data_IF_124674551701
#
_entry.id   IF_124674551701
#
_cell.length_a   1.000
_cell.length_b   1.000
_cell.length_c   1.000
_cell.angle_alpha   90.00
_cell.angle_beta   90.00
_cell.angle_gamma   90.00
#
_symmetry.space_group_name_H-M   'P 1'
#
loop_
_entity.id
_entity.type
_entity.pdbx_description
1 polymer ?
#
# COMPACT_ATOMS: atom_id res chain seq x y z
N UNK A 1 25.08 7.67 -9.23
CA UNK A 1 23.38 8.12 -9.75
C UNK A 1 23.13 8.50 -8.68
N UNK A 2 23.37 9.96 -8.83
CA UNK A 2 22.27 10.79 -7.49
C UNK A 2 20.54 10.35 -7.70
N UNK A 3 20.65 10.01 -6.77
CA UNK A 3 18.71 9.03 -6.76
C UNK A 3 17.99 10.39 -6.43
N UNK A 4 17.04 10.58 -7.90
CA UNK A 4 15.83 11.60 -7.77
C UNK A 4 15.43 12.03 -6.45
N UNK A 5 15.16 13.15 -5.78
CA UNK A 5 14.52 13.64 -4.60
C UNK A 5 12.91 13.05 -4.83
N UNK A 6 12.37 11.78 -3.97
CA UNK A 6 11.07 11.41 -4.45
C UNK A 6 9.95 12.88 -4.30
N UNK A 7 9.10 12.88 -5.12
CA UNK A 7 7.95 14.03 -5.32
C UNK A 7 6.44 13.41 -4.24
N UNK A 8 6.87 13.99 -3.00
CA UNK A 8 5.59 13.96 -2.27
C UNK A 8 4.41 14.57 -2.43
N UNK A 9 2.83 14.21 -2.72
CA UNK A 9 1.79 15.05 -2.82
C UNK A 9 1.16 14.71 -1.53
N UNK A 10 1.02 16.01 -0.71
CA UNK A 10 -0.22 16.43 0.10
C UNK A 10 -1.35 17.08 -0.10
N UNK A 11 -2.25 16.03 0.33
CA UNK A 11 -4.02 16.96 0.29
C UNK A 11 -4.13 16.68 1.35
N UNK A 12 -4.44 17.97 1.53
CA UNK A 12 -5.44 18.38 2.94
C UNK A 12 -5.82 20.17 2.81
N UNK A 13 -6.99 19.93 3.14
CA UNK A 13 -7.29 21.54 3.28
C UNK A 13 -6.91 21.97 4.15
N UNK A 14 -6.40 21.77 5.08
CA UNK A 14 -6.01 23.19 6.90
C UNK A 14 -4.62 23.47 5.88
N UNK A 15 -4.52 24.52 5.10
CA UNK A 15 -3.41 24.86 5.12
C UNK A 15 -2.22 24.89 6.05
N UNK A 16 -2.28 25.44 7.11
CA UNK A 16 -1.53 24.84 8.23
C UNK A 16 -1.22 23.44 9.18
N UNK A 17 -1.84 22.64 8.21
CA UNK A 17 -1.06 21.00 7.95
C UNK A 17 -0.36 20.85 7.02
N UNK A 18 -0.80 21.35 5.91
CA UNK A 18 0.28 21.31 4.53
C UNK A 18 1.33 21.98 5.17
N UNK A 19 1.35 23.42 5.29
CA UNK A 19 2.48 23.74 5.96
C UNK A 19 3.83 22.81 6.90
N UNK A 20 3.22 22.64 8.26
CA UNK A 20 3.66 21.26 8.50
C UNK A 20 4.69 20.50 7.54
N UNK A 21 3.40 19.48 7.09
CA UNK A 21 3.96 18.73 6.55
C UNK A 21 5.09 18.87 5.59
N UNK A 22 5.21 20.01 4.49
CA UNK A 22 5.99 20.48 4.15
C UNK A 22 7.27 20.67 4.70
N UNK A 23 7.33 21.43 5.59
CA UNK A 23 8.54 21.57 6.25
C UNK A 23 9.25 20.20 6.71
N UNK A 24 8.52 19.04 7.50
CA UNK A 24 9.19 18.01 7.46
C UNK A 24 9.39 17.32 6.61
N UNK A 25 9.02 17.44 5.56
CA UNK A 25 9.22 16.63 4.25
C UNK A 25 10.44 17.40 3.51
N UNK A 26 10.82 18.83 3.20
CA UNK A 26 11.73 19.47 2.32
C UNK A 26 13.08 19.20 3.62
N UNK A 27 12.90 18.49 4.91
CA UNK A 27 14.35 18.55 5.63
C UNK A 27 14.00 17.01 5.77
N UNK A 28 13.69 16.25 4.42
CA UNK A 28 14.33 14.36 4.42
C UNK A 28 14.13 14.82 3.48
N UNK A 29 14.40 15.70 2.13
CA UNK A 29 14.98 15.33 0.58
C UNK A 29 13.58 15.39 0.22
N UNK A 30 13.01 15.33 0.27
CA UNK A 30 11.59 15.43 -0.63
C UNK A 30 11.47 16.34 -1.43
N UNK A 31 10.61 16.24 -2.57
CA UNK A 31 10.18 17.66 -3.30
C UNK A 31 8.32 17.28 -2.92
N UNK A 32 8.08 17.97 -2.74
CA UNK A 32 6.72 18.23 -2.12
C UNK A 32 5.29 19.41 -3.40
N UNK A 33 4.58 18.69 -3.44
CA UNK A 33 3.05 18.90 -4.25
C UNK A 33 2.18 19.54 -3.17
N UNK A 34 1.55 20.31 -3.50
CA UNK A 34 0.31 20.76 -2.35
C UNK A 34 -1.08 20.65 -3.35
N UNK A 35 -2.08 19.65 -2.75
CA UNK A 35 -3.74 20.17 -3.05
C UNK A 35 -4.25 20.11 -2.07
N UNK A 36 -5.94 21.47 -1.97
CA UNK A 36 -6.20 21.71 -1.04
C UNK A 36 -8.11 20.93 -1.64
N UNK A 37 -7.73 20.11 -2.20
CA UNK A 37 -9.09 19.55 -2.70
C UNK A 37 -8.92 18.65 -3.75
N UNK A 38 -10.06 17.81 -3.94
CA UNK A 38 -10.23 16.18 -4.41
C UNK A 38 -9.66 16.60 -5.92
N UNK A 39 -10.58 17.81 -6.55
CA UNK A 39 -10.15 17.79 -7.30
C UNK A 39 -8.53 18.10 -8.02
N UNK A 40 -7.68 18.94 -7.28
CA UNK A 40 -6.71 19.44 -7.54
C UNK A 40 -5.86 18.22 -7.17
N UNK A 41 -6.24 17.59 -6.73
CA UNK A 41 -5.44 16.65 -5.80
C UNK A 41 -5.31 15.16 -7.21
N UNK A 42 -6.42 15.34 -7.52
CA UNK A 42 -6.58 14.11 -9.36
C UNK A 42 -5.87 14.86 -10.16
N UNK A 43 -5.88 15.62 -10.51
CA UNK A 43 -5.24 16.53 -11.86
C UNK A 43 -3.43 16.82 -11.25
N UNK A 44 -3.05 16.78 -9.96
CA UNK A 44 -1.79 16.86 -9.73
C UNK A 44 -1.23 15.48 -9.80
N UNK A 45 -2.29 14.47 -9.34
CA UNK A 45 -1.47 12.89 -9.24
C UNK A 45 -1.16 12.60 -11.00
N UNK A 46 -2.23 12.85 -11.69
CA UNK A 46 -2.50 12.66 -13.48
C UNK A 46 -0.74 13.77 -13.87
N UNK A 47 -0.84 14.57 -13.35
CA UNK A 47 0.32 15.71 -14.50
C UNK A 47 2.03 15.67 -13.54
N UNK A 48 1.85 15.53 -12.07
CA UNK A 48 2.96 15.48 -11.90
C UNK A 48 3.59 14.01 -11.24
N UNK A 49 2.48 12.82 -11.32
CA UNK A 49 3.24 11.63 -11.25
C UNK A 49 4.03 11.29 -9.68
N UNK A 50 3.55 11.77 -8.52
CA UNK A 50 3.71 11.63 -7.36
C UNK A 50 4.30 10.23 -7.40
N UNK A 51 5.35 10.00 -6.60
CA UNK A 51 6.12 9.01 -5.34
C UNK A 51 4.98 7.92 -4.76
N UNK A 52 4.63 9.11 -4.40
CA UNK A 52 3.61 8.73 -2.62
C UNK A 52 2.49 9.76 -2.63
N UNK A 53 1.50 9.99 -1.99
CA UNK A 53 0.14 10.81 -1.80
C UNK A 53 -0.04 10.86 -0.22
N UNK A 54 0.00 11.59 0.50
CA UNK A 54 -0.71 11.56 1.45
C UNK A 54 -1.52 12.24 1.86
N UNK A 55 -2.93 11.47 1.92
CA UNK A 55 -4.68 11.95 1.98
C UNK A 55 -5.24 12.10 2.85
N UNK A 56 -5.58 13.26 3.32
CA UNK A 56 -6.63 13.52 4.12
C UNK A 56 -8.31 12.91 3.50
N UNK A 57 -8.92 12.06 4.74
CA UNK A 57 -10.18 12.00 4.57
C UNK A 57 -11.25 13.18 4.04
N UNK A 58 -11.00 13.79 4.59
CA UNK A 58 -11.86 15.44 5.20
C UNK A 58 -12.10 16.82 3.92
N UNK A 59 -12.05 16.49 2.64
CA UNK A 59 -11.87 17.27 1.79
C UNK A 59 -13.24 18.14 1.68
N UNK A 60 -12.79 19.47 1.44
CA UNK A 60 -14.27 20.10 1.29
C UNK A 60 -15.11 19.86 0.08
N UNK A 61 -14.72 19.43 -1.13
CA UNK A 61 -15.14 19.15 -2.38
C UNK A 61 -15.93 17.41 -2.30
N UNK A 62 -15.26 16.59 -1.88
CA UNK A 62 -15.24 15.12 -1.92
C UNK A 62 -14.80 14.27 -1.13
N UNK A 63 -14.64 13.16 -0.18
CA UNK A 63 -14.63 12.19 0.43
C UNK A 63 -13.51 12.11 -0.10
N UNK A 64 -12.22 11.46 1.03
CA UNK A 64 -11.23 11.24 0.24
C UNK A 64 -11.32 9.38 -0.09
N UNK A 65 -12.19 8.75 0.61
CA UNK A 65 -12.33 7.39 0.03
C UNK A 65 -12.76 7.27 -1.58
N UNK A 66 -13.10 8.67 -1.87
CA UNK A 66 -13.51 8.48 -3.47
C UNK A 66 -12.38 8.59 -3.80
N UNK A 67 -11.97 9.78 -3.72
CA UNK A 67 -10.51 9.67 -3.91
C UNK A 67 -9.77 8.86 -4.26
N UNK A 68 -9.30 7.83 -3.32
CA UNK A 68 -8.68 6.44 -3.57
C UNK A 68 -9.34 5.73 -4.40
N UNK A 69 -10.27 5.78 -4.69
CA UNK A 69 -10.75 4.45 -5.86
C UNK A 69 -10.66 5.07 -6.69
N UNK A 70 -11.31 6.58 -6.92
CA UNK A 70 -11.02 6.90 -8.74
C UNK A 70 -9.33 6.89 -8.97
N UNK A 71 -8.19 7.07 -7.83
CA UNK A 71 -6.59 7.00 -8.26
C UNK A 71 -6.59 5.70 -8.43
N UNK A 72 -7.06 4.58 -7.62
CA UNK A 72 -6.72 2.86 -7.82
C UNK A 72 -7.58 2.49 -9.48
N UNK A 73 -8.20 3.48 -9.99
CA UNK A 73 -8.96 3.12 -11.56
C UNK A 73 -7.33 3.29 -12.43
N UNK A 74 -6.58 4.01 -12.09
CA UNK A 74 -5.37 4.20 -13.15
C UNK A 74 -4.03 4.31 -12.48
N UNK A 75 -3.83 4.14 -11.16
CA UNK A 75 -2.30 4.67 -10.85
C UNK A 75 -2.65 3.39 -9.23
N UNK A 76 -1.14 2.94 -9.29
CA UNK A 76 -0.84 2.52 -8.09
C UNK A 76 0.32 2.92 -7.25
N UNK A 77 -0.08 4.52 -7.25
CA UNK A 77 1.48 5.17 -6.45
C UNK A 77 0.75 5.06 -4.94
N UNK A 78 1.74 4.84 -3.97
CA UNK A 78 1.29 4.67 -2.66
C UNK A 78 0.64 5.38 -2.22
N UNK A 79 -0.31 5.12 -1.26
CA UNK A 79 -1.43 6.11 -0.56
C UNK A 79 -0.99 6.49 1.18
N UNK A 80 -1.07 6.94 1.41
CA UNK A 80 -0.96 7.15 3.52
C UNK A 80 -2.58 8.22 3.54
N UNK A 81 -3.17 7.96 3.98
CA UNK A 81 -4.45 8.58 4.68
C UNK A 81 -3.75 9.00 5.99
N UNK A 82 -4.39 10.44 5.97
CA UNK A 82 -4.12 10.97 7.12
C UNK A 82 -5.44 11.56 7.25
N UNK A 83 -5.71 11.07 8.68
CA UNK A 83 -7.67 11.79 8.83
C UNK A 83 -7.71 11.78 10.67
N UNK A 84 -8.53 12.19 11.03
CA UNK A 84 -9.52 12.25 12.42
C UNK A 84 -10.40 11.14 13.01
N UNK A 85 -10.31 10.22 11.87
CA UNK A 85 -11.07 9.18 12.31
C UNK A 85 -10.21 8.37 12.58
N UNK A 86 -10.97 7.50 13.55
CA UNK A 86 -10.10 6.38 14.44
C UNK A 86 -10.48 5.57 14.40
N UNK A 87 -11.68 4.97 14.44
CA UNK A 87 -12.80 4.19 14.33
C UNK A 87 -11.73 3.12 13.23
N UNK A 88 -12.20 1.68 14.14
CA UNK A 88 -11.33 0.55 12.94
C UNK A 88 -12.03 0.37 11.59
N UNK A 89 -13.49 0.48 11.58
CA UNK A 89 -14.21 0.55 10.70
C UNK A 89 -13.96 1.39 9.41
N UNK A 90 -13.67 2.70 9.82
CA UNK A 90 -13.05 3.59 9.14
C UNK A 90 -11.52 3.68 8.46
N UNK A 91 -10.50 3.05 9.29
CA UNK A 91 -9.22 3.00 8.81
C UNK A 91 -9.18 1.63 7.62
N UNK A 92 -10.42 0.54 8.35
CA UNK A 92 -10.75 -0.83 7.22
C UNK A 92 -11.47 -0.52 5.69
N UNK A 93 -12.17 0.48 6.13
CA UNK A 93 -12.54 0.87 4.94
C UNK A 93 -11.85 1.34 3.81
N UNK A 94 -10.89 2.40 4.42
CA UNK A 94 -9.73 3.10 3.60
C UNK A 94 -8.95 2.24 2.69
N UNK A 95 -8.50 1.20 3.61
CA UNK A 95 -7.87 0.21 3.15
C UNK A 95 -8.27 -0.62 2.59
N UNK A 96 -9.53 -0.86 2.26
CA UNK A 96 -10.41 -1.28 1.05
C UNK A 96 -10.57 -0.90 0.41
N UNK A 97 -10.31 1.00 0.22
CA UNK A 97 -10.89 1.19 -0.97
C UNK A 97 -9.43 1.57 -1.63
N UNK A 98 -8.29 0.71 -1.15
CA UNK A 98 -6.96 1.16 -1.93
C UNK A 98 -5.68 2.04 -1.61
N UNK A 99 -6.17 2.50 0.37
CA UNK A 99 -5.00 3.05 0.49
C UNK A 99 -3.63 2.23 1.37
N UNK A 100 -2.64 2.00 1.12
CA UNK A 100 -1.35 1.38 1.52
C UNK A 100 -1.07 1.37 2.88
N UNK A 101 -1.84 2.84 3.58
CA UNK A 101 -1.37 3.21 4.74
C UNK A 101 -2.39 4.03 5.36
N UNK A 102 -2.31 3.95 6.85
CA UNK A 102 -3.64 5.16 7.50
C UNK A 102 -2.69 5.40 8.74
N UNK A 103 -2.93 6.59 9.01
CA UNK A 103 -1.90 7.77 10.67
C UNK A 103 -3.32 8.24 10.89
N UNK A 104 -3.63 8.11 12.31
CA UNK A 104 -4.50 8.97 12.62
C UNK A 104 -4.22 10.20 13.25
N UNK A 105 -4.92 11.51 13.11
CA UNK A 105 -4.58 12.66 13.76
C UNK A 105 -4.99 12.89 15.27
N UNK A 106 -4.13 13.38 16.33
CA UNK A 106 -2.99 13.80 16.04
C UNK A 106 -1.93 13.25 15.33
N UNK A 107 -0.63 12.81 15.00
CA UNK A 107 0.20 12.18 14.72
C UNK A 107 1.80 12.72 15.32
N UNK A 108 2.80 11.76 15.61
CA UNK A 108 4.15 12.48 15.55
C UNK A 108 4.82 12.78 14.37
N UNK A 109 5.41 13.71 14.09
CA UNK A 109 6.44 13.65 13.02
C UNK A 109 7.32 12.42 12.30
N UNK A 110 7.99 12.12 13.52
CA UNK A 110 8.74 10.74 13.42
C UNK A 110 8.12 9.31 12.82
N UNK A 111 6.86 9.31 12.97
CA UNK A 111 5.69 8.55 12.76
C UNK A 111 5.15 8.07 11.28
N UNK A 112 4.62 9.60 10.70
CA UNK A 112 4.58 10.10 9.53
C UNK A 112 5.93 9.19 8.57
N UNK A 113 7.01 10.13 9.23
CA UNK A 113 8.01 9.87 8.04
C UNK A 113 8.36 8.40 8.50
N UNK A 114 8.25 7.58 9.06
CA UNK A 114 8.67 6.32 9.31
C UNK A 114 7.43 5.77 8.16
N UNK A 115 6.42 5.99 8.29
CA UNK A 115 5.21 5.70 7.35
C UNK A 115 5.54 5.72 5.45
N UNK A 116 6.17 7.31 5.65
CA UNK A 116 6.65 7.50 4.14
C UNK A 116 7.62 7.09 3.43
N UNK A 117 8.50 6.71 4.46
CA UNK A 117 10.03 5.74 3.92
C UNK A 117 9.59 4.44 3.33
N UNK A 118 8.58 3.69 4.67
CA UNK A 118 8.13 2.58 3.63
C UNK A 118 7.77 2.35 2.65
N UNK A 119 6.34 3.27 2.38
CA UNK A 119 5.81 3.60 1.09
C UNK A 119 6.52 4.07 -0.02
N UNK A 120 7.47 4.66 -0.09
CA UNK A 120 8.95 5.33 -0.86
C UNK A 120 9.38 3.88 -1.26
N UNK A 121 10.18 3.35 -0.05
CA UNK A 121 10.74 2.11 -0.38
C UNK A 121 10.22 0.89 -1.49
N UNK A 122 8.79 0.79 -1.55
CA UNK A 122 7.75 -0.28 -2.56
C UNK A 122 8.11 0.14 -3.13
N UNK A 123 7.81 1.76 -3.62
CA UNK A 123 8.54 2.62 -4.97
C UNK A 123 9.56 2.25 -5.98
N UNK A 124 10.09 2.42 -4.84
CA UNK A 124 12.20 2.19 -5.40
C UNK A 124 12.15 1.08 -5.77
N UNK A 125 11.79 -0.21 -5.31
CA UNK A 125 12.46 -1.53 -5.57
C UNK A 125 12.08 -2.07 -6.64
N UNK A 126 11.23 -1.30 -7.95
CA UNK A 126 11.27 -2.32 -9.56
C UNK A 126 11.96 -2.00 -10.13
N UNK A 127 13.53 -1.95 -9.77
CA UNK A 127 14.73 -2.16 -10.88
C UNK A 127 15.77 -2.76 -10.14
N UNK A 128 15.71 -3.76 -9.04
CA UNK A 128 16.85 -4.67 -9.13
C UNK A 128 16.50 -6.21 -9.41
N UNK A 129 17.18 -6.22 -10.90
CA UNK A 129 16.89 -7.62 -11.60
C UNK A 129 18.61 -8.84 -10.68
N UNK A 130 17.61 -10.00 -10.12
CA UNK A 130 18.15 -11.10 -9.91
C UNK A 130 17.32 -12.45 -10.88
N UNK A 131 18.01 -13.06 -11.53
CA UNK A 131 17.21 -14.11 -11.76
C UNK A 131 16.55 -15.30 -11.03
N UNK A 132 15.76 -14.62 -9.74
CA UNK A 132 14.92 -15.86 -9.27
C UNK A 132 13.91 -16.59 -10.25
N UNK A 133 13.80 -17.83 -10.19
CA UNK A 133 13.09 -18.39 -10.91
C UNK A 133 11.54 -18.24 -10.27
N UNK A 134 10.74 -17.92 -11.35
CA UNK A 134 9.31 -17.28 -11.60
C UNK A 134 8.54 -18.97 -10.13
N UNK A 135 7.89 -18.37 -9.70
CA UNK A 135 7.19 -19.13 -8.39
C UNK A 135 5.74 -19.22 -9.35
N UNK A 136 5.24 -20.92 -9.11
CA UNK A 136 4.33 -21.33 -9.78
C UNK A 136 3.31 -22.12 -9.42
N UNK A 137 2.20 -22.13 -8.44
CA UNK A 137 1.56 -22.35 -8.42
C UNK A 137 -0.13 -22.93 -9.33
N UNK A 138 -0.12 -23.73 -9.90
CA UNK A 138 -1.47 -23.90 -10.29
C UNK A 138 -1.67 -23.17 -12.02
N UNK A 139 -2.90 -22.23 -11.75
CA UNK A 139 -3.08 -20.87 -12.66
C UNK A 139 -2.08 -19.75 -12.31
N UNK A 140 -1.57 -19.51 -10.95
CA UNK A 140 -0.26 -18.87 -10.25
C UNK A 140 0.40 -18.48 -10.65
N UNK A 141 1.13 -17.52 -11.30
CA UNK A 141 3.00 -17.07 -11.46
C UNK A 141 3.18 -15.92 -11.30
N UNK A 142 4.12 -16.12 -10.23
CA UNK A 142 4.75 -15.06 -9.91
C UNK A 142 6.14 -14.74 -9.77
N UNK A 143 6.44 -13.70 -11.21
CA UNK A 143 7.82 -13.15 -11.29
C UNK A 143 8.34 -12.24 -10.82
N UNK A 144 8.95 -12.54 -9.47
CA UNK A 144 9.54 -11.60 -8.33
C UNK A 144 10.72 -10.86 -8.97
N UNK A 145 11.24 -11.10 -10.13
CA UNK A 145 12.64 -10.21 -10.36
C UNK A 145 12.15 -9.19 -11.38
N UNK A 146 10.90 -9.00 -12.03
CA UNK A 146 10.00 -8.14 -13.39
C UNK A 146 8.78 -7.45 -12.22
N UNK A 147 8.44 -8.18 -10.83
CA UNK A 147 7.54 -7.74 -10.40
C UNK A 147 6.14 -8.13 -11.00
N UNK A 148 5.70 -8.92 -11.58
CA UNK A 148 4.54 -9.30 -12.45
C UNK A 148 4.13 -10.54 -11.89
N UNK A 149 2.75 -10.46 -11.85
CA UNK A 149 1.68 -11.61 -11.05
C UNK A 149 0.74 -12.02 -12.55
N UNK A 150 0.44 -13.15 -12.78
CA UNK A 150 -0.13 -13.59 -13.69
C UNK A 150 -0.85 -14.58 -13.18
N UNK A 151 -2.46 -15.21 -13.43
CA UNK A 151 -3.34 -15.80 -12.82
C UNK A 151 -4.01 -16.06 -14.22
N UNK A 152 -4.16 -17.86 -14.79
CA UNK A 152 -4.87 -18.05 -16.75
C UNK A 152 -3.72 -17.11 -17.16
N UNK A 153 -2.61 -16.85 -16.91
CA UNK A 153 -2.04 -16.29 -18.14
C UNK A 153 -2.61 -14.54 -18.59
N UNK A 154 -3.30 -14.50 -17.58
CA UNK A 154 -3.94 -12.91 -17.31
C UNK A 154 -2.99 -12.18 -16.26
N UNK A 155 -2.33 -11.25 -16.71
CA UNK A 155 -1.54 -10.22 -15.67
C UNK A 155 -3.10 -9.59 -14.68
N UNK A 156 -2.12 -9.43 -13.81
CA UNK A 156 -3.18 -8.95 -12.23
C UNK A 156 -1.94 -7.29 -11.82
N UNK A 157 -2.93 -6.72 -11.69
CA UNK A 157 -2.24 -5.48 -11.32
C UNK A 157 -2.62 -5.68 -9.65
N UNK A 158 -1.36 -5.63 -8.88
CA UNK A 158 -1.43 -5.16 -7.55
C UNK A 158 -0.78 -4.21 -7.13
N UNK A 159 -0.93 -3.22 -5.95
CA UNK A 159 -0.73 -2.15 -5.93
C UNK A 159 0.86 -2.49 -4.93
N UNK A 160 1.38 -1.43 -4.58
CA UNK A 160 3.17 -1.63 -4.05
C UNK A 160 2.92 -3.13 -3.15
N UNK A 161 2.04 -2.36 -1.74
CA UNK A 161 1.93 -3.11 -0.62
C UNK A 161 1.08 -4.86 -0.34
N UNK A 162 0.03 -4.89 -1.63
CA UNK A 162 -0.32 -6.22 -1.92
C UNK A 162 0.77 -6.80 -2.64
N UNK A 163 1.59 -6.50 -3.81
CA UNK A 163 2.85 -7.26 -4.40
C UNK A 163 4.11 -7.33 -2.88
N UNK A 164 4.29 -6.33 -2.11
CA UNK A 164 5.08 -7.01 -1.09
C UNK A 164 4.46 -7.92 0.09
N UNK A 165 3.26 -8.37 -0.26
CA UNK A 165 2.51 -9.11 1.01
C UNK A 165 2.68 -10.15 0.22
N UNK A 166 2.07 -10.25 -1.29
CA UNK A 166 2.63 -11.63 -2.11
C UNK A 166 3.86 -12.14 -2.00
N UNK A 167 4.67 -11.03 -2.12
CA UNK A 167 6.44 -12.10 -2.27
C UNK A 167 6.98 -12.12 -0.72
N UNK A 168 6.57 -11.46 0.56
CA UNK A 168 6.61 -12.36 1.80
C UNK A 168 6.08 -14.27 1.37
N UNK A 169 4.93 -13.79 1.15
CA UNK A 169 4.14 -15.20 0.99
C UNK A 169 4.68 -16.41 0.21
N UNK A 170 5.21 -15.47 -1.03
CA UNK A 170 6.08 -16.23 -2.44
C UNK A 170 7.16 -16.97 -1.37
N UNK A 171 8.27 -15.92 -1.29
CA UNK A 171 9.36 -16.50 -0.51
C UNK A 171 9.49 -17.20 0.67
N UNK A 172 8.19 -17.75 1.33
CA UNK A 172 7.51 -18.68 2.33
C UNK A 172 6.56 -19.43 2.15
N UNK A 173 6.73 -19.99 0.41
CA UNK A 173 5.80 -20.90 0.22
C UNK A 173 5.68 -22.15 1.12
N UNK A 174 4.30 -22.40 0.91
CA UNK A 174 4.13 -24.07 1.85
C UNK A 174 4.52 -24.18 3.51
N UNK A 175 5.11 -22.77 4.18
CA UNK A 175 5.00 -22.26 5.63
C UNK A 175 3.85 -21.52 6.14
N UNK A 176 3.07 -21.79 6.98
CA UNK A 176 2.50 -20.86 7.78
C UNK A 176 3.17 -19.64 8.00
N UNK A 177 2.73 -18.55 8.18
CA UNK A 177 3.05 -17.30 8.55
C UNK A 177 2.20 -16.42 9.41
N UNK A 178 2.77 -16.46 10.81
CA UNK A 178 1.90 -15.55 11.53
C UNK A 178 1.08 -14.12 11.43
N UNK A 179 0.11 -13.58 11.75
CA UNK A 179 -0.42 -12.54 11.41
C UNK A 179 0.33 -11.01 11.75
N UNK A 180 1.75 -11.29 12.85
CA UNK A 180 2.75 -10.60 13.74
C UNK A 180 3.90 -10.55 12.45
N UNK A 181 4.36 -11.98 11.77
CA UNK A 181 5.07 -12.07 10.94
C UNK A 181 5.24 -11.31 9.76
N UNK A 182 3.95 -11.60 9.26
CA UNK A 182 3.60 -10.73 7.70
C UNK A 182 3.54 -9.40 7.91
N UNK A 183 2.94 -9.03 9.23
CA UNK A 183 3.22 -7.71 9.25
C UNK A 183 4.24 -6.74 9.64
N UNK A 184 5.22 -7.12 10.09
CA UNK A 184 6.66 -6.89 10.33
C UNK A 184 7.43 -7.03 8.82
N UNK A 185 6.96 -8.13 8.33
CA UNK A 185 7.55 -8.15 6.68
C UNK A 185 7.46 -7.24 5.79
N UNK A 186 5.87 -7.19 5.95
CA UNK A 186 5.19 -6.35 5.26
C UNK A 186 5.27 -4.62 5.50
N UNK A 187 4.93 -4.42 6.54
CA UNK A 187 4.77 -2.55 7.45
C UNK A 187 5.93 -2.43 7.96
N UNK A 188 6.54 -3.11 8.53
CA UNK A 188 7.83 -2.92 9.79
C UNK A 188 7.87 -3.27 10.95
N UNK A 189 9.05 -3.26 11.83
CA UNK A 189 9.15 -3.82 13.41
C UNK A 189 8.12 -2.75 14.04
N UNK A 190 7.74 -1.66 13.63
CA UNK A 190 6.81 -0.67 14.22
C UNK A 190 5.36 -0.75 14.16
N UNK A 191 5.09 -1.87 13.67
CA UNK A 191 3.32 -2.12 13.26
C UNK A 191 3.72 -3.47 14.39
N UNK A 192 2.56 -3.54 15.15
CA UNK A 192 2.41 -4.32 16.62
C UNK A 192 1.23 -5.18 16.26
N UNK A 193 0.32 -4.41 16.54
CA UNK A 193 -0.79 -5.16 16.73
C UNK A 193 -2.50 -5.01 15.47
N UNK A 194 -1.84 -4.01 14.51
CA UNK A 194 -2.56 -3.80 13.18
C UNK A 194 -3.08 -4.87 12.59
N UNK A 195 -3.16 -6.40 13.06
CA UNK A 195 -4.06 -7.21 12.38
C UNK A 195 -4.80 -7.39 11.33
N UNK A 196 -5.69 -6.13 11.41
CA UNK A 196 -6.63 -6.30 10.50
C UNK A 196 -6.06 -5.54 9.62
N UNK A 197 -4.91 -4.73 9.13
CA UNK A 197 -3.83 -4.76 8.07
C UNK A 197 -3.79 -6.55 7.11
N UNK A 198 -3.54 -7.18 7.91
CA UNK A 198 -3.01 -7.93 6.61
C UNK A 198 -4.25 -9.00 6.81
N UNK A 199 -5.56 -8.65 7.55
CA UNK A 199 -6.92 -9.20 7.14
C UNK A 199 -7.34 -9.19 5.71
N UNK A 200 -7.47 -7.62 5.93
CA UNK A 200 -7.69 -6.69 4.23
C UNK A 200 -6.81 -7.23 3.26
N UNK A 201 -5.70 -7.11 3.59
CA UNK A 201 -4.73 -7.14 2.21
C UNK A 201 -5.21 -8.90 1.87
N UNK A 202 -5.20 -9.55 2.70
CA UNK A 202 -5.33 -11.03 2.21
C UNK A 202 -6.42 -11.18 1.21
N UNK A 203 -7.35 -9.99 2.12
CA UNK A 203 -8.54 -10.76 1.96
C UNK A 203 -8.72 -9.71 -0.27
N UNK A 204 -8.31 -8.48 -0.17
CA UNK A 204 -7.95 -8.35 -1.84
C UNK A 204 -7.15 -8.79 -2.42
N UNK A 205 -6.34 -9.46 -2.12
CA UNK A 205 -5.49 -10.51 -2.30
C UNK A 205 -6.39 -11.45 -3.00
N UNK A 206 -6.98 -12.00 -2.05
CA UNK A 206 -7.81 -13.12 -2.96
C UNK A 206 -9.05 -12.65 -3.96
N UNK A 207 -9.32 -11.60 -3.43
CA UNK A 207 -9.96 -11.33 -4.51
C UNK A 207 -9.18 -10.66 -6.13
N UNK A 208 -8.35 -10.70 -6.44
CA UNK A 208 -7.62 -10.81 -7.17
C UNK A 208 -7.04 -12.08 -7.82
N UNK A 209 -6.79 -13.05 -7.18
CA UNK A 209 -5.78 -13.85 -7.53
C UNK A 209 -6.56 -15.17 -7.54
N UNK A 210 -7.90 -15.30 -6.98
CA UNK A 210 -8.89 -16.83 -6.39
C UNK A 210 -9.74 -16.37 -7.46
N UNK A 211 -10.27 -17.69 -8.00
CA UNK A 211 -11.32 -17.79 -8.62
C UNK A 211 -13.01 -17.74 -7.59
N UNK A 212 -12.53 -17.83 -6.55
CA UNK A 212 -13.72 -17.99 -5.36
C UNK A 212 -12.81 -17.46 -4.28
N UNK A 213 -12.79 -15.96 -4.11
CA UNK A 213 -12.33 -15.46 -2.57
C UNK A 213 -12.94 -16.32 -1.18
N UNK A 214 -14.09 -16.84 -1.49
CA UNK A 214 -14.23 -17.44 -0.30
C UNK A 214 -13.77 -18.55 -0.08
N UNK A 215 -13.06 -19.32 -0.87
CA UNK A 215 -12.62 -20.68 -0.88
C UNK A 215 -11.62 -20.53 -1.59
N UNK A 216 -10.79 -19.71 -1.09
CA UNK A 216 -9.04 -19.59 -1.84
C UNK A 216 -8.37 -21.05 -1.52
N UNK A 217 -7.92 -21.02 -2.85
CA UNK A 217 -7.02 -22.42 -3.45
C UNK A 217 -5.42 -22.08 -3.07
N UNK A 218 -5.00 -20.85 -3.44
CA UNK A 218 -3.57 -20.85 -3.44
C UNK A 218 -3.17 -20.09 -1.92
N UNK A 219 -4.28 -19.06 -1.44
CA UNK A 219 -3.80 -18.12 -0.47
C UNK A 219 -5.26 -18.73 1.41
N UNK A 220 -4.39 -19.77 1.92
CA UNK A 220 -4.85 -20.06 2.80
C UNK A 220 -5.02 -19.69 4.31
N UNK A 221 -6.07 -19.98 4.95
CA UNK A 221 -6.09 -18.97 6.47
C UNK A 221 -5.97 -20.50 7.20
N UNK A 222 -4.69 -20.01 8.04
CA UNK A 222 -4.62 -21.19 9.38
C UNK A 222 -5.35 -20.52 10.67
N UNK A 223 -6.64 -20.79 11.13
CA UNK A 223 -7.02 -20.26 12.23
C UNK A 223 -6.75 -20.34 13.21
N UNK A 224 -6.67 -18.44 14.09
CA UNK A 224 -6.07 -18.59 14.67
C UNK A 224 -4.55 -18.10 15.19
N UNK A 225 -3.62 -18.32 13.60
CA UNK A 225 -2.35 -18.61 13.12
C UNK A 225 -1.94 -17.59 12.51
N UNK A 226 -2.36 -17.43 11.09
CA UNK A 226 -2.25 -17.02 10.26
C UNK A 226 -2.59 -16.99 9.05
N UNK A 227 -1.54 -17.13 7.67
CA UNK A 227 -1.56 -17.55 6.51
C UNK A 227 -0.95 -18.23 6.21
N UNK A 228 -1.04 -19.20 5.04
CA UNK A 228 0.14 -19.62 4.34
C UNK A 228 -0.54 -19.44 2.75
N UNK A 229 0.57 -19.20 2.15
CA UNK A 229 0.44 -19.36 0.12
C UNK A 229 0.76 -21.19 0.10
N UNK A 230 0.11 -21.70 -1.04
CA UNK A 230 0.62 -22.94 -1.49
C UNK A 230 1.59 -23.37 -2.38
N UNK A 231 2.52 -24.38 -2.23
CA UNK A 231 3.46 -24.66 -2.74
C UNK A 231 3.31 -25.54 -4.40
N UNK A 232 2.09 -26.50 -4.12
CA UNK A 232 1.86 -27.68 -4.91
C UNK A 232 0.20 -27.46 -5.15
#
# INVERSE_FOLDING_TARGET
>A
MVSAEPLVLIVDDEAPIRRFLRASLVGERCRVAEAASAAEALEKAASQRPDVIVLDLGLPDRDGIAVIRDLREWSQVPIVVLSVRDREADKVTALEAGADDYLTKPFGVGELLARLRVALRHASVAGSGGEEPAFTVGDLRVDLARRQVFVAAREVRLTPIEYKLLAVLVKNAGKVLTHRQLLHQVWGPEYGDENHYVRVYVAQLRHKLEADPARPHYLRTEPGVGYRLVSE
#
